data_IF_490065022774
#
_entry.id   IF_490065022774
#
_cell.length_a   1.000
_cell.length_b   1.000
_cell.length_c   1.000
_cell.angle_alpha   90.00
_cell.angle_beta   90.00
_cell.angle_gamma   90.00
#
_symmetry.space_group_name_H-M   'P 1'
#
loop_
_entity.id
_entity.type
_entity.pdbx_description
1 polymer ?
#
# COMPACT_ATOMS: atom_id res chain seq x y z
N UNK A 1 11.69 9.36 -6.54
CA UNK A 1 12.66 10.31 -6.33
C UNK A 1 12.61 10.44 -4.93
N UNK A 2 14.24 11.13 -5.01
CA UNK A 2 14.93 11.22 -3.92
C UNK A 2 15.33 12.37 -3.74
N UNK A 3 15.68 13.26 -2.74
CA UNK A 3 17.12 14.73 -3.46
C UNK A 3 18.28 14.37 -2.30
N UNK A 4 18.89 14.67 -2.81
CA UNK A 4 20.13 14.95 -2.23
C UNK A 4 21.29 16.21 -2.85
N UNK A 5 22.13 16.62 -1.93
CA UNK A 5 23.03 17.82 -2.27
C UNK A 5 24.72 17.00 -3.13
N UNK A 6 24.95 16.95 -4.21
CA UNK A 6 25.69 16.47 -4.49
C UNK A 6 26.61 18.14 -5.15
N UNK A 7 28.20 18.65 -4.26
CA UNK A 7 28.71 19.83 -5.06
C UNK A 7 28.22 21.21 -5.03
N UNK A 8 26.95 21.18 -3.36
CA UNK A 8 26.21 22.37 -3.11
C UNK A 8 24.89 22.79 -4.35
N UNK A 9 24.97 21.54 -5.26
CA UNK A 9 23.57 21.07 -6.06
C UNK A 9 22.48 20.76 -5.47
N UNK A 10 21.42 20.72 -5.40
CA UNK A 10 20.26 19.76 -5.78
C UNK A 10 20.07 18.76 -6.58
N UNK A 11 20.49 17.23 -6.41
CA UNK A 11 19.98 16.58 -7.63
C UNK A 11 19.37 16.13 -6.96
N UNK A 12 18.12 15.40 -8.05
CA UNK A 12 17.31 14.65 -7.74
C UNK A 12 17.49 13.14 -8.74
N UNK A 13 17.32 12.19 -7.71
CA UNK A 13 17.59 10.98 -7.96
C UNK A 13 16.43 9.87 -7.96
N UNK A 14 15.98 8.86 -9.19
CA UNK A 14 15.30 8.09 -9.37
C UNK A 14 15.42 6.75 -8.47
N UNK A 15 14.76 6.82 -7.07
CA UNK A 15 14.67 5.75 -6.40
C UNK A 15 14.50 4.40 -7.21
N UNK A 16 15.37 3.59 -6.74
CA UNK A 16 15.70 2.06 -7.48
C UNK A 16 14.67 1.24 -6.58
N UNK A 17 13.41 0.93 -6.65
CA UNK A 17 12.34 -0.04 -6.06
C UNK A 17 11.45 -0.66 -7.17
N UNK A 18 10.73 -1.95 -6.79
CA UNK A 18 9.79 -2.63 -7.73
C UNK A 18 8.41 -1.12 -7.43
N UNK A 19 8.50 -0.88 -6.56
CA UNK A 19 6.69 0.23 -6.42
C UNK A 19 7.36 1.16 -7.41
N UNK A 20 8.78 1.79 -7.33
CA UNK A 20 8.73 2.80 -8.27
C UNK A 20 8.98 2.79 -9.76
N UNK A 21 9.50 1.47 -10.10
CA UNK A 21 9.55 0.81 -11.11
C UNK A 21 7.81 0.90 -11.98
N UNK A 22 7.27 0.38 -11.19
CA UNK A 22 5.73 0.21 -11.48
C UNK A 22 4.81 1.14 -11.91
N UNK A 23 5.01 2.15 -10.37
CA UNK A 23 3.95 3.33 -10.27
C UNK A 23 4.85 4.55 -11.46
N UNK A 24 5.75 4.81 -11.60
CA UNK A 24 6.28 5.95 -12.45
C UNK A 24 5.43 5.87 -13.86
N UNK A 25 6.31 4.79 -14.35
CA UNK A 25 5.19 4.80 -15.97
C UNK A 25 3.74 4.97 -16.27
N UNK A 26 3.09 4.30 -15.28
CA UNK A 26 1.32 4.28 -14.89
C UNK A 26 1.39 6.01 -14.61
N UNK A 27 1.89 6.40 -13.75
CA UNK A 27 1.73 8.34 -13.36
C UNK A 27 1.88 9.35 -14.54
N UNK A 28 3.01 9.25 -14.85
CA UNK A 28 3.78 9.76 -16.10
C UNK A 28 2.92 9.99 -17.27
N UNK A 29 1.91 8.93 -17.61
CA UNK A 29 0.97 8.33 -18.60
C UNK A 29 -0.40 9.50 -18.26
N UNK A 30 -0.87 8.88 -16.59
CA UNK A 30 -2.20 9.43 -15.95
C UNK A 30 -2.18 11.04 -15.53
N UNK A 31 -0.93 11.15 -14.99
CA UNK A 31 -0.86 11.83 -13.62
C UNK A 31 -1.71 11.52 -12.45
N UNK A 32 -1.13 12.82 -11.53
CA UNK A 32 -1.84 12.55 -10.42
C UNK A 32 -0.89 13.22 -9.16
N UNK A 33 -1.07 12.58 -8.00
CA UNK A 33 -0.26 12.84 -6.93
C UNK A 33 0.35 11.67 -6.25
N UNK A 34 1.38 11.14 -6.11
CA UNK A 34 1.87 10.23 -5.26
C UNK A 34 2.43 10.29 -4.08
N UNK A 35 1.67 10.32 -2.66
CA UNK A 35 1.91 10.82 -1.85
C UNK A 35 2.85 9.40 -0.98
N UNK A 36 4.36 10.25 -0.56
CA UNK A 36 5.37 9.37 0.17
C UNK A 36 6.21 9.77 0.98
N UNK A 37 6.63 8.69 2.28
CA UNK A 37 7.48 9.28 2.56
C UNK A 37 8.60 10.42 2.09
N UNK A 38 9.59 11.38 2.36
CA UNK A 38 10.85 12.17 2.68
C UNK A 38 11.85 11.58 3.01
N UNK A 39 12.47 10.71 2.17
CA UNK A 39 13.60 10.05 2.74
C UNK A 39 15.23 10.61 2.53
N UNK A 40 14.91 11.63 1.51
CA UNK A 40 15.94 11.98 0.56
C UNK A 40 16.42 13.17 2.08
N UNK A 41 17.85 13.45 1.64
CA UNK A 41 18.44 13.97 2.94
C UNK A 41 17.78 15.37 2.11
N UNK A 42 17.55 16.23 1.25
CA UNK A 42 17.73 17.28 0.40
C UNK A 42 16.38 17.09 0.10
N UNK A 43 14.97 16.26 0.27
CA UNK A 43 13.58 16.65 0.17
C UNK A 43 12.96 17.45 0.72
N UNK A 44 13.33 17.95 1.78
CA UNK A 44 12.83 19.36 2.10
C UNK A 44 12.91 20.61 1.81
N UNK A 45 14.29 20.70 0.67
CA UNK A 45 14.51 21.64 0.07
C UNK A 45 13.97 21.66 -1.37
N UNK A 46 13.67 20.60 -1.81
CA UNK A 46 12.71 20.55 -2.94
C UNK A 46 11.74 20.78 -2.98
N UNK A 47 10.77 20.75 -1.74
CA UNK A 47 9.29 20.72 -2.36
C UNK A 47 8.88 22.38 -2.44
N UNK A 48 7.59 22.40 -2.49
CA UNK A 48 6.89 23.55 -2.33
C UNK A 48 5.92 24.04 -1.05
N UNK A 49 5.42 25.32 -0.78
CA UNK A 49 4.73 25.30 0.47
C UNK A 49 3.94 24.07 0.60
N UNK A 50 3.33 23.50 -0.18
CA UNK A 50 2.15 22.27 -0.13
C UNK A 50 3.39 20.97 0.61
N UNK A 51 4.49 20.84 0.31
CA UNK A 51 5.22 19.85 0.47
C UNK A 51 5.13 19.00 -0.57
N UNK A 52 5.30 19.70 -1.56
CA UNK A 52 5.46 18.58 -2.82
C UNK A 52 6.25 19.02 -3.85
N UNK A 53 6.57 18.27 -4.61
CA UNK A 53 7.61 18.65 -6.19
C UNK A 53 6.95 18.05 -7.56
N UNK A 54 6.81 18.73 -8.74
CA UNK A 54 6.61 17.81 -9.98
C UNK A 54 7.78 16.97 -10.48
N UNK A 55 7.47 16.18 -10.79
CA UNK A 55 8.37 15.05 -11.06
C UNK A 55 7.87 14.04 -12.58
N UNK A 56 8.89 13.46 -13.28
CA UNK A 56 10.56 14.07 -12.93
C UNK A 56 10.96 15.13 -13.62
N UNK A 57 12.37 15.51 -13.02
CA UNK A 57 12.45 17.29 -12.85
C UNK A 57 12.49 17.47 -14.36
N UNK A 58 13.19 16.82 -15.31
CA UNK A 58 13.19 16.83 -16.87
C UNK A 58 11.88 17.14 -17.58
N UNK A 59 11.03 16.27 -17.07
CA UNK A 59 10.01 16.29 -18.08
C UNK A 59 8.55 15.99 -16.89
N UNK A 60 7.81 17.49 -16.45
CA UNK A 60 7.18 16.88 -14.82
C UNK A 60 6.09 16.60 -15.33
N UNK A 61 5.33 15.61 -14.60
CA UNK A 61 4.17 14.73 -15.83
C UNK A 61 2.88 14.42 -14.78
N UNK A 62 3.77 14.20 -13.13
CA UNK A 62 2.96 14.26 -11.97
C UNK A 62 3.14 14.73 -10.75
N UNK A 63 2.83 14.97 -9.75
CA UNK A 63 3.12 15.55 -8.20
C UNK A 63 3.55 14.68 -7.08
N UNK A 64 4.75 14.62 -6.42
CA UNK A 64 5.45 13.78 -5.47
C UNK A 64 5.02 14.47 -4.33
N UNK A 65 4.10 14.34 -3.25
CA UNK A 65 3.74 15.05 -1.87
C UNK A 65 4.68 14.25 -1.21
N UNK A 66 5.19 14.77 0.01
CA UNK A 66 5.67 14.25 0.85
C UNK A 66 5.27 14.40 2.49
N UNK A 67 5.28 13.12 3.08
CA UNK A 67 4.89 13.01 4.55
C UNK A 67 6.52 12.88 5.31
N UNK A 68 6.56 13.58 6.22
CA UNK A 68 7.34 14.07 6.97
C UNK A 68 7.15 12.56 8.16
N UNK A 69 8.13 11.86 8.36
CA UNK A 69 8.42 11.15 9.37
C UNK A 69 9.65 11.41 10.50
N UNK A 70 9.23 11.40 11.57
CA UNK A 70 9.93 11.43 12.50
C UNK A 70 10.80 10.56 12.59
N UNK A 71 12.41 10.44 13.54
CA UNK A 71 13.16 9.46 13.23
C UNK A 71 12.53 8.39 13.95
N UNK A 72 11.78 8.45 14.69
CA UNK A 72 11.63 7.53 15.66
C UNK A 72 10.27 6.41 14.79
N UNK A 73 9.13 7.86 14.35
CA UNK A 73 8.14 6.94 13.71
C UNK A 73 9.04 5.69 12.33
N UNK A 74 10.19 6.52 11.85
CA UNK A 74 10.74 5.83 11.02
C UNK A 74 11.22 4.01 11.59
N UNK A 75 11.79 4.29 12.30
CA UNK A 75 11.87 2.93 13.47
C UNK A 75 11.53 2.55 13.77
N UNK A 76 10.24 2.68 14.54
CA UNK A 76 8.97 1.91 15.11
C UNK A 76 8.37 1.15 14.12
N UNK A 77 7.71 1.78 13.01
CA UNK A 77 7.09 2.02 12.06
C UNK A 77 7.27 1.09 10.69
N UNK A 78 8.43 1.64 10.13
CA UNK A 78 8.74 1.48 9.10
C UNK A 78 9.42 0.42 9.27
N UNK A 79 10.64 0.14 9.64
CA UNK A 79 11.36 -0.75 10.19
C UNK A 79 11.14 -1.61 10.96
N UNK A 80 10.22 -1.35 11.99
CA UNK A 80 9.71 -2.22 13.29
C UNK A 80 8.44 -2.65 13.11
N UNK A 81 7.20 -2.15 12.57
CA UNK A 81 6.36 -3.12 12.65
C UNK A 81 5.97 -3.79 11.43
N UNK A 82 6.34 -2.75 10.12
CA UNK A 82 6.01 -3.33 8.82
C UNK A 82 7.50 -4.43 8.66
N UNK A 83 8.21 -4.12 8.91
CA UNK A 83 10.01 -5.27 8.55
C UNK A 83 10.33 -5.94 9.20
N UNK A 84 9.55 -5.86 10.70
CA UNK A 84 9.94 -7.29 12.11
C UNK A 84 8.94 -7.42 12.41
N UNK A 85 7.76 -7.25 11.94
CA UNK A 85 6.82 -7.83 12.57
C UNK A 85 5.93 -8.28 11.15
N UNK A 86 4.93 -7.67 10.27
CA UNK A 86 4.09 -7.78 9.25
C UNK A 86 4.97 -8.49 8.14
N UNK A 87 5.97 -8.41 7.96
CA UNK A 87 6.49 -8.81 6.55
C UNK A 87 7.20 -10.27 6.87
N UNK A 88 7.94 -10.65 7.76
CA UNK A 88 8.34 -11.90 8.73
C UNK A 88 7.02 -13.43 8.24
N UNK A 89 5.62 -12.19 9.11
CA UNK A 89 4.57 -12.98 9.39
C UNK A 89 3.78 -13.39 7.94
N UNK A 90 4.06 -12.59 7.34
CA UNK A 90 3.63 -12.98 6.32
C UNK A 90 4.10 -13.79 5.25
N UNK A 91 5.40 -13.74 5.19
CA UNK A 91 6.53 -14.90 4.44
C UNK A 91 6.61 -16.05 5.51
N UNK A 92 6.17 -16.20 6.55
CA UNK A 92 5.98 -17.10 7.33
C UNK A 92 7.74 -17.47 8.13
N UNK A 93 7.91 -16.52 8.11
CA UNK A 93 9.40 -16.47 8.68
C UNK A 93 9.42 -16.13 10.53
N UNK A 94 8.14 -16.82 11.27
CA UNK A 94 8.11 -17.01 12.56
C UNK A 94 9.60 -16.65 13.30
N UNK A 95 10.25 -16.96 13.28
CA UNK A 95 11.56 -17.15 14.42
C UNK A 95 12.35 -15.55 13.73
N UNK A 96 11.66 -15.16 12.84
CA UNK A 96 12.28 -13.89 12.52
C UNK A 96 11.07 -12.46 13.03
N UNK A 97 9.82 -12.57 13.47
CA UNK A 97 8.94 -11.72 14.23
C UNK A 97 9.80 -11.05 15.46
N UNK A 98 9.66 -9.67 15.12
CA UNK A 98 10.22 -9.07 16.52
C UNK A 98 9.34 -8.27 17.10
N UNK A 99 8.50 -8.68 17.46
CA UNK A 99 7.41 -7.80 18.15
C UNK A 99 7.57 -6.86 19.55
N UNK A 100 7.13 -5.23 19.37
CA UNK A 100 7.19 -4.38 20.51
C UNK A 100 6.06 -3.78 20.31
N UNK A 101 4.95 -3.58 21.48
CA UNK A 101 3.87 -2.95 21.44
C UNK A 101 4.32 -1.39 20.77
N UNK A 102 5.34 -0.39 21.05
CA UNK A 102 6.09 0.73 20.77
C UNK A 102 5.72 0.60 19.58
N UNK A 103 6.30 -0.15 18.62
CA UNK A 103 6.56 -0.55 17.31
C UNK A 103 4.95 -0.24 16.47
N UNK A 104 3.89 -1.18 17.38
CA UNK A 104 1.83 -0.79 16.65
C UNK A 104 2.17 0.76 17.28
N UNK A 105 2.70 1.03 18.25
CA UNK A 105 1.74 3.00 18.40
C UNK A 105 2.48 3.87 17.37
N UNK A 106 3.54 3.42 16.82
CA UNK A 106 4.37 4.20 15.52
C UNK A 106 4.04 3.99 14.60
N UNK A 107 3.41 2.91 13.91
CA UNK A 107 2.47 2.27 12.73
C UNK A 107 1.25 3.00 12.56
N UNK A 108 0.38 3.29 13.99
CA UNK A 108 -0.61 3.82 13.67
C UNK A 108 -0.48 5.06 13.20
N UNK A 109 0.63 5.89 14.17
CA UNK A 109 1.15 7.31 13.89
C UNK A 109 1.42 7.45 12.85
N UNK A 110 2.10 6.80 11.86
CA UNK A 110 2.51 6.57 9.89
C UNK A 110 1.28 6.58 9.76
N UNK A 111 0.47 6.10 9.88
CA UNK A 111 -0.77 5.78 9.23
C UNK A 111 -1.76 7.12 9.26
N UNK A 112 -1.61 7.41 10.47
CA UNK A 112 -2.56 8.93 10.71
C UNK A 112 -1.74 10.05 9.64
N UNK A 113 -0.27 10.22 10.02
CA UNK A 113 0.49 10.87 9.19
C UNK A 113 0.24 11.09 7.64
N UNK A 114 -0.11 9.91 7.08
CA UNK A 114 -0.60 9.95 5.35
C UNK A 114 -1.84 10.13 5.28
N UNK A 115 -3.06 9.67 6.21
CA UNK A 115 -4.11 10.13 6.88
C UNK A 115 -4.65 11.95 6.32
N UNK A 116 -3.85 12.72 7.31
CA UNK A 116 -3.91 14.24 7.15
C UNK A 116 -3.83 14.48 5.64
N UNK A 117 -2.00 13.95 5.09
CA UNK A 117 -1.75 14.37 3.23
C UNK A 117 -3.02 13.76 2.53
N UNK A 118 -3.35 12.66 2.72
CA UNK A 118 -4.30 12.28 1.54
C UNK A 118 -5.84 13.17 1.48
N UNK A 119 -6.06 13.36 3.08
CA UNK A 119 -7.35 14.46 3.40
C UNK A 119 -7.15 15.70 2.92
N UNK A 120 -5.77 16.39 2.65
CA UNK A 120 -5.79 17.57 2.05
C UNK A 120 -5.42 17.78 0.79
N UNK A 121 -5.39 16.69 -0.06
CA UNK A 121 -5.10 16.35 -1.14
C UNK A 121 -6.61 15.95 -1.78
N UNK A 122 -7.43 15.29 -0.91
CA UNK A 122 -8.60 15.30 -1.04
C UNK A 122 -9.39 16.62 -1.09
N UNK A 123 -9.41 17.48 -0.26
CA UNK A 123 -9.93 18.73 0.19
C UNK A 123 -9.47 19.87 -1.81
N UNK A 124 -7.90 19.63 -1.85
CA UNK A 124 -7.70 20.51 -2.99
C UNK A 124 -8.19 20.01 -4.25
N UNK A 125 -8.55 18.68 -4.23
CA UNK A 125 -8.58 18.16 -5.63
C UNK A 125 -10.06 16.95 -5.47
N UNK A 126 -11.34 17.70 -5.35
CA UNK A 126 -12.49 16.89 -5.01
C UNK A 126 -12.44 15.71 -6.28
N UNK A 127 -12.98 14.63 -5.52
CA UNK A 127 -13.59 13.75 -6.43
C UNK A 127 -12.17 12.36 -7.31
N UNK A 128 -11.54 12.38 -6.58
CA UNK A 128 -10.30 11.75 -6.44
C UNK A 128 -10.02 10.45 -5.89
N UNK A 129 -9.97 8.68 -6.68
CA UNK A 129 -9.76 8.30 -5.81
C UNK A 129 -8.10 7.91 -5.48
N UNK A 130 -8.25 7.05 -3.67
CA UNK A 130 -7.14 6.74 -3.39
C UNK A 130 -6.24 5.37 -3.75
N UNK A 131 -5.66 5.31 -3.99
CA UNK A 131 -4.99 3.76 -4.52
C UNK A 131 -3.70 3.60 -3.08
N UNK A 132 -3.41 2.92 -2.13
CA UNK A 132 -2.90 2.47 -1.22
C UNK A 132 -2.08 1.35 -1.34
N UNK A 133 -0.74 0.91 -1.69
CA UNK A 133 0.24 0.07 -1.42
C UNK A 133 1.10 -0.42 -0.35
N UNK A 134 0.73 -1.85 -0.62
CA UNK A 134 1.48 -2.54 0.73
C UNK A 134 1.03 -2.18 2.00
N UNK A 135 1.53 -3.25 2.87
CA UNK A 135 1.53 -3.87 3.78
C UNK A 135 1.89 -2.38 5.28
N UNK A 136 2.25 -1.25 4.68
CA UNK A 136 2.79 -0.32 5.40
C UNK A 136 1.58 0.19 5.69
N UNK A 137 0.27 0.66 4.87
CA UNK A 137 -0.46 1.40 5.03
C UNK A 137 -2.06 0.92 5.59
N UNK A 138 -1.72 -0.67 5.88
CA UNK A 138 -2.99 -1.05 6.39
C UNK A 138 -4.09 -1.08 7.05
N UNK A 139 -4.02 0.35 8.09
CA UNK A 139 -5.11 0.85 8.35
C UNK A 139 -5.46 2.37 7.55
N UNK A 140 -4.69 2.77 6.80
CA UNK A 140 -4.83 4.24 5.79
C UNK A 140 -6.69 3.91 4.96
N UNK A 141 -6.81 2.54 4.25
CA UNK A 141 -8.13 2.56 4.26
C UNK A 141 -9.63 3.21 4.84
N UNK A 142 -9.01 1.94 6.09
CA UNK A 142 -10.27 2.22 7.32
C UNK A 142 -10.42 3.62 7.96
N UNK A 143 -9.11 5.04 8.34
CA UNK A 143 -9.25 5.62 8.69
C UNK A 143 -9.60 6.85 7.28
N UNK A 144 -9.41 6.58 6.65
CA UNK A 144 -9.59 7.43 5.09
C UNK A 144 -11.74 7.11 5.14
N UNK A 145 -11.93 6.42 5.16
CA UNK A 145 -13.45 5.70 5.02
C UNK A 145 -14.20 6.34 6.07
N UNK A 146 -13.64 6.28 7.34
CA UNK A 146 -14.24 7.28 8.59
C UNK A 146 -14.37 8.30 8.59
N UNK A 147 -13.97 9.27 7.67
CA UNK A 147 -13.69 10.62 7.90
C UNK A 147 -14.44 11.39 6.85
N UNK A 148 -13.84 10.24 5.41
CA UNK A 148 -14.68 11.29 3.70
C UNK A 148 -14.94 9.49 3.42
N UNK A 149 -16.21 9.03 3.56
CA UNK A 149 -17.36 7.44 3.63
C UNK A 149 -17.28 7.10 1.85
N UNK A 150 -17.63 8.94 1.40
CA UNK A 150 -17.48 8.95 -0.52
C UNK A 150 -16.22 8.69 -1.26
N UNK A 151 -15.40 8.67 -0.59
CA UNK A 151 -13.74 8.39 -1.25
C UNK A 151 -14.07 7.23 -2.02
N UNK A 152 -13.52 6.49 -3.56
CA UNK A 152 -13.21 5.30 -3.39
C UNK A 152 -11.51 5.19 -3.33
N UNK A 153 -11.56 3.96 -2.19
CA UNK A 153 -10.18 3.73 -1.79
C UNK A 153 -9.77 2.40 -2.33
N UNK A 154 -9.14 1.95 -3.08
CA UNK A 154 -8.33 0.80 -3.21
C UNK A 154 -6.77 0.20 -3.33
N UNK A 155 -6.88 -0.74 -2.71
CA UNK A 155 -5.50 -1.33 -2.22
C UNK A 155 -4.81 -2.57 -2.62
N UNK A 156 -3.74 -2.89 -3.21
CA UNK A 156 -2.98 -3.76 -3.66
C UNK A 156 -2.07 -4.27 -2.45
N UNK A 157 -2.41 -5.21 -1.87
CA UNK A 157 -1.05 -6.39 -1.59
C UNK A 157 0.19 -6.80 -1.87
N UNK A 158 1.21 -6.31 -1.69
CA UNK A 158 2.32 -7.01 -2.45
C UNK A 158 2.75 -8.09 -2.11
N UNK A 159 2.49 -8.62 -0.79
CA UNK A 159 3.35 -9.59 0.19
C UNK A 159 2.55 -10.86 -0.07
N UNK A 160 3.09 -12.17 0.26
CA UNK A 160 1.93 -13.02 1.02
C UNK A 160 0.79 -12.25 1.84
N UNK A 161 -0.29 -13.02 1.78
CA UNK A 161 -0.82 -13.64 3.13
C UNK A 161 -1.09 -14.70 3.62
N UNK A 162 -0.76 -14.86 4.83
CA UNK A 162 -0.48 -16.47 5.59
C UNK A 162 -2.08 -17.07 5.65
N UNK A 163 -2.19 -18.23 6.11
CA UNK A 163 -3.10 -18.62 6.84
C UNK A 163 -3.53 -18.26 8.21
N UNK A 164 -5.08 -18.10 8.42
CA UNK A 164 -5.58 -17.99 10.27
C UNK A 164 -4.93 -18.29 11.32
N UNK A 165 -4.28 -19.33 10.77
CA UNK A 165 -3.55 -20.04 12.03
C UNK A 165 -2.06 -19.23 12.26
N UNK A 166 -1.16 -18.90 11.17
CA UNK A 166 -0.13 -17.63 11.35
C UNK A 166 -1.03 -16.45 11.55
N UNK A 167 -1.90 -15.71 11.03
CA UNK A 167 -1.99 -14.40 11.14
C UNK A 167 -3.00 -14.25 12.56
N UNK A 168 -3.66 -14.70 13.13
CA UNK A 168 -4.09 -14.96 14.74
C UNK A 168 -3.10 -14.45 15.97
N UNK A 169 -1.75 -14.56 15.14
CA UNK A 169 -0.91 -14.54 16.60
C UNK A 169 -0.36 -13.35 16.61
N UNK A 170 -0.69 -12.07 15.89
CA UNK A 170 -0.52 -10.87 15.61
C UNK A 170 -1.60 -10.34 16.59
N UNK A 171 -1.46 -9.42 17.79
CA UNK A 171 -2.47 -9.03 18.66
C UNK A 171 -3.79 -7.88 17.94
N UNK A 172 -3.24 -6.99 17.07
CA UNK A 172 -3.80 -6.32 16.25
C UNK A 172 -4.08 -6.57 14.79
N UNK A 173 -4.35 -8.04 14.47
CA UNK A 173 -5.11 -9.15 13.69
C UNK A 173 -6.32 -7.85 13.36
N UNK A 174 -6.97 -7.49 14.07
CA UNK A 174 -8.74 -7.40 13.56
C UNK A 174 -8.49 -5.92 13.48
N UNK A 175 -7.51 -5.29 13.82
CA UNK A 175 -7.67 -3.34 13.62
C UNK A 175 -6.97 -3.71 11.65
N UNK A 176 -6.16 -4.81 11.42
CA UNK A 176 -5.58 -4.84 10.21
C UNK A 176 -6.39 -5.11 9.31
N UNK A 177 -7.48 -6.18 9.29
CA UNK A 177 -8.27 -6.60 8.70
C UNK A 177 -9.57 -5.52 8.79
N UNK A 178 -10.10 -4.81 9.92
CA UNK A 178 -10.57 -4.35 9.40
C UNK A 178 -10.35 -2.33 8.51
N UNK A 179 -9.30 -2.57 8.76
CA UNK A 179 -8.73 -1.18 7.84
C UNK A 179 -8.50 -1.58 6.63
N UNK A 180 -8.05 -2.87 6.30
CA UNK A 180 -8.48 -3.48 4.74
C UNK A 180 -10.10 -3.47 4.58
N UNK A 181 -10.34 -4.11 4.76
CA UNK A 181 -11.94 -4.24 4.47
C UNK A 181 -12.39 -2.88 4.13
N UNK A 182 -12.08 -1.90 4.94
CA UNK A 182 -12.71 -0.85 4.47
C UNK A 182 -12.55 -0.01 3.03
N UNK A 183 -11.62 -0.43 2.57
CA UNK A 183 -11.41 -0.39 1.11
C UNK A 183 -12.39 -1.28 -0.07
N UNK A 184 -13.01 -0.25 -1.11
CA UNK A 184 -13.90 -0.53 -1.69
C UNK A 184 -13.21 -1.56 -3.20
N UNK A 185 -11.94 -1.61 -2.79
CA UNK A 185 -10.93 -2.71 -3.73
C UNK A 185 -9.99 -3.45 -2.94
N UNK A 186 -9.99 -4.51 -2.73
CA UNK A 186 -8.86 -5.13 -2.19
C UNK A 186 -8.02 -6.37 -3.04
N UNK A 187 -6.87 -5.82 -3.60
CA UNK A 187 -5.85 -7.00 -4.78
C UNK A 187 -4.74 -7.58 -3.88
N UNK A 188 -4.81 -8.49 -4.63
CA UNK A 188 -3.42 -9.32 -3.95
C UNK A 188 -3.12 -9.91 -5.64
N UNK A 189 -1.75 -10.77 -5.22
CA UNK A 189 -0.58 -11.15 -6.28
C UNK A 189 -1.14 -12.57 -6.44
N UNK A 190 -2.16 -13.37 -6.10
CA UNK A 190 -2.20 -14.66 -6.25
C UNK A 190 -3.90 -14.78 -5.50
N UNK A 191 -4.27 -15.51 -6.67
CA UNK A 191 -5.66 -15.86 -5.83
C UNK A 191 -5.78 -17.42 -4.64
N UNK A 192 -4.58 -17.57 -4.05
CA UNK A 192 -4.35 -18.02 -3.03
C UNK A 192 -4.38 -17.40 -1.83
N UNK A 193 -3.88 -15.87 -1.96
CA UNK A 193 -3.87 -14.82 -1.16
C UNK A 193 -4.75 -14.57 -0.78
N UNK A 194 -5.44 -13.99 -1.84
CA UNK A 194 -7.09 -13.86 -1.64
C UNK A 194 -8.16 -14.13 -0.66
N UNK A 195 -7.71 -15.79 -1.05
CA UNK A 195 -8.64 -16.79 -0.60
C UNK A 195 -8.17 -16.47 1.37
N UNK A 196 -7.04 -16.87 1.15
CA UNK A 196 -6.52 -17.27 3.02
C UNK A 196 -6.80 -15.47 3.88
N UNK A 197 -6.68 -14.38 3.38
CA UNK A 197 -7.34 -13.05 3.85
C UNK A 197 -8.56 -13.58 3.84
N UNK A 198 -9.91 -13.61 2.86
CA UNK A 198 -10.76 -13.69 3.12
C UNK A 198 -10.54 -14.95 4.44
N UNK A 199 -10.40 -15.82 4.47
CA UNK A 199 -10.32 -17.22 5.77
C UNK A 199 -10.23 -16.33 7.11
N UNK A 200 -8.60 -15.19 6.89
CA UNK A 200 -8.69 -14.64 8.28
C UNK A 200 -10.25 -13.81 8.64
N UNK A 201 -10.15 -13.05 7.45
CA UNK A 201 -11.65 -12.09 7.98
C UNK A 201 -12.63 -13.02 8.33
N UNK A 202 -13.22 -13.92 7.45
CA UNK A 202 -14.28 -14.70 8.00
C UNK A 202 -13.63 -15.17 9.86
N UNK A 203 -12.82 -15.88 10.05
CA UNK A 203 -12.73 -16.28 11.47
C UNK A 203 -12.08 -15.56 12.34
N UNK A 204 -11.65 -14.48 11.68
CA UNK A 204 -11.24 -13.69 13.05
C UNK A 204 -12.28 -12.53 12.98
N UNK A 205 -12.73 -12.03 12.38
CA UNK A 205 -14.41 -10.75 12.22
C UNK A 205 -15.31 -11.52 12.46
N UNK A 206 -15.86 -12.90 11.72
CA UNK A 206 -16.83 -13.24 11.95
C UNK A 206 -17.47 -12.86 10.79
N UNK A 207 -17.27 -11.89 9.86
CA UNK A 207 -17.40 -11.55 8.58
C UNK A 207 -18.04 -12.24 7.84
N UNK A 208 -19.67 -11.81 7.50
CA UNK A 208 -20.23 -12.58 6.45
C UNK A 208 -19.34 -12.49 4.94
N UNK A 209 -18.50 -13.18 4.52
CA UNK A 209 -17.91 -12.95 3.20
C UNK A 209 -19.03 -14.06 2.09
N UNK A 210 -19.82 -13.28 1.01
CA UNK A 210 -19.78 -14.25 0.30
C UNK A 210 -18.90 -14.95 -0.22
N UNK A 211 -19.34 -16.31 -1.07
CA UNK A 211 -18.55 -17.22 -1.24
C UNK A 211 -17.77 -17.05 -2.87
N UNK A 212 -16.46 -16.49 -2.67
CA UNK A 212 -15.46 -16.71 -4.15
C UNK A 212 -16.22 -17.12 -5.00
N UNK A 213 -16.78 -16.36 -5.90
CA UNK A 213 -17.65 -16.92 -7.22
C UNK A 213 -16.22 -16.82 -8.15
N UNK A 214 -15.49 -17.80 -8.41
CA UNK A 214 -13.80 -17.97 -9.61
C UNK A 214 -15.41 -17.75 -10.51
N UNK A 215 -14.98 -16.74 -11.25
CA UNK A 215 -14.77 -16.47 -12.62
C UNK A 215 -13.85 -15.45 -13.22
N UNK A 216 -12.75 -16.54 -13.69
CA UNK A 216 -11.46 -15.76 -14.45
C UNK A 216 -11.91 -14.15 -15.11
N UNK A 217 -10.91 -13.38 -14.04
CA UNK A 217 -10.63 -11.89 -13.74
C UNK A 217 -11.91 -11.04 -13.83
N UNK A 218 -12.81 -11.62 -12.85
CA UNK A 218 -13.51 -10.80 -12.15
C UNK A 218 -13.36 -10.26 -10.84
N UNK A 219 -13.84 -9.35 -9.70
CA UNK A 219 -13.55 -8.84 -8.27
C UNK A 219 -14.20 -10.07 -7.57
N UNK A 220 -13.67 -10.22 -6.59
CA UNK A 220 -14.74 -11.11 -5.67
C UNK A 220 -15.16 -10.36 -4.39
N UNK A 221 -17.01 -10.58 -4.48
CA UNK A 221 -17.69 -9.65 -3.68
C UNK A 221 -16.84 -9.77 -2.17
N UNK A 222 -16.93 -8.87 -1.29
CA UNK A 222 -16.74 -8.91 -0.11
C UNK A 222 -17.61 -7.94 0.55
N UNK A 223 -18.29 -8.11 2.02
CA UNK A 223 -19.35 -7.42 2.37
C UNK A 223 -19.21 -5.75 2.16
N UNK A 224 -18.38 -5.49 2.08
CA UNK A 224 -18.06 -4.30 1.87
C UNK A 224 -17.01 -3.25 0.97
N UNK A 225 -16.90 -4.39 0.00
CA UNK A 225 -15.55 -4.18 -0.74
C UNK A 225 -15.58 -5.08 -1.91
N UNK A 226 -14.56 -4.94 -3.25
CA UNK A 226 -14.65 -5.89 -3.52
C UNK A 226 -13.23 -6.58 -3.46
N UNK A 227 -12.58 -8.10 -3.41
CA UNK A 227 -11.63 -8.76 -3.31
C UNK A 227 -11.47 -8.69 -4.62
N UNK A 228 -10.16 -8.85 -5.44
CA UNK A 228 -9.58 -9.16 -6.41
C UNK A 228 -8.28 -9.97 -6.07
N UNK A 229 -7.80 -10.90 -7.08
CA UNK A 229 -6.41 -11.20 -7.25
C UNK A 229 -5.64 -11.37 -8.27
N UNK A 230 -5.38 -10.02 -8.68
CA UNK A 230 -4.38 -10.43 -9.72
C UNK A 230 -3.04 -11.28 -10.21
N UNK A 231 -2.78 -11.90 -11.58
CA UNK A 231 -2.38 -13.04 -11.67
C UNK A 231 -1.98 -12.10 -12.90
N UNK A 232 -0.45 -12.58 -13.13
CA UNK A 232 0.69 -11.72 -14.27
C UNK A 232 1.61 -11.37 -13.91
N UNK A 233 2.64 -10.51 -14.62
CA UNK A 233 3.78 -9.77 -13.81
C UNK A 233 3.38 -8.65 -13.11
N UNK A 234 3.87 -8.38 -12.11
CA UNK A 234 3.61 -7.66 -10.93
C UNK A 234 5.02 -6.65 -10.89
N UNK A 235 4.50 -5.16 -12.07
CA UNK A 235 5.59 -4.81 -12.45
C UNK A 235 6.37 -3.85 -11.02
N UNK A 236 5.28 -4.13 -9.90
CA UNK A 236 5.63 -3.02 -8.37
C UNK A 236 6.82 -4.30 -7.95
N UNK A 237 6.68 -5.46 -7.86
CA UNK A 237 7.62 -6.32 -6.98
C UNK A 237 8.59 -7.07 -8.29
N UNK A 238 8.71 -6.82 -9.56
CA UNK A 238 9.30 -7.32 -10.15
C UNK A 238 9.27 -8.99 -10.42
N UNK A 239 8.38 -9.62 -9.90
CA UNK A 239 7.90 -10.69 -9.71
C UNK A 239 7.04 -11.30 -11.05
N UNK A 240 6.94 -12.10 -11.60
CA UNK A 240 5.89 -12.70 -12.90
C UNK A 240 5.04 -13.16 -11.96
N UNK A 241 3.73 -13.00 -11.91
CA UNK A 241 2.50 -13.63 -11.46
C UNK A 241 2.40 -14.46 -12.50
N UNK A 242 2.36 -15.95 -12.67
CA UNK A 242 1.75 -16.31 -13.04
C UNK A 242 0.39 -17.24 -12.96
N UNK A 243 -0.53 -17.39 -13.34
CA UNK A 243 -1.69 -17.76 -13.02
C UNK A 243 -1.74 -19.31 -12.50
N UNK A 244 -2.55 -19.98 -12.16
CA UNK A 244 -2.76 -21.10 -11.40
C UNK A 244 -2.55 -22.36 -12.74
N UNK A 245 -2.55 -21.96 -14.14
CA UNK A 245 -1.40 -22.22 -15.48
C UNK A 245 -0.63 -22.68 -15.63
N UNK A 246 0.15 -21.91 -15.48
CA UNK A 246 1.00 -21.29 -15.80
C UNK A 246 1.27 -20.01 -16.76
N UNK A 247 0.30 -19.10 -16.82
CA UNK A 247 0.50 -18.47 -18.04
C UNK A 247 0.61 -17.15 -17.86
N UNK A 248 1.78 -16.19 -18.54
CA UNK A 248 1.79 -14.96 -18.25
C UNK A 248 0.70 -13.93 -18.84
N UNK A 249 -0.25 -13.12 -17.73
CA UNK A 249 -1.03 -12.55 -17.98
C UNK A 249 -0.63 -11.07 -17.87
N UNK A 250 -1.07 -10.28 -19.05
CA UNK A 250 -0.45 -8.60 -19.10
C UNK A 250 -1.21 -7.76 -18.24
N UNK A 251 -0.68 -6.92 -17.36
CA UNK A 251 -1.42 -6.10 -16.70
C UNK A 251 -2.73 -5.02 -17.37
N UNK A 252 -2.39 -4.68 -18.84
CA UNK A 252 -3.19 -4.60 -19.53
C UNK A 252 -4.75 -4.92 -19.71
N UNK A 253 -5.24 -5.77 -19.73
CA UNK A 253 -6.24 -6.73 -19.12
C UNK A 253 -7.05 -6.80 -17.52
N UNK A 254 -6.71 -6.71 -16.91
CA UNK A 254 -6.56 -6.51 -15.82
C UNK A 254 -7.40 -5.61 -15.51
N UNK A 255 -7.42 -4.29 -15.67
CA UNK A 255 -7.86 -3.01 -15.47
C UNK A 255 -9.03 -2.58 -16.57
N UNK A 256 -9.51 -3.15 -17.50
CA UNK A 256 -10.56 -2.72 -18.72
C UNK A 256 -11.79 -3.04 -17.99
#
# INVERSE_FOLDING_TARGET
YAHQRFKNRLVCQRTDGGLTAALDPSLRRIGGTWIAWGSGEADREAVDSTDAVAVPPECPAYRLRRVWLSSDEVRGAYRGYANQVLWPLCHITLDRVAYRKSYWQHYVAMNRRFLETVLDELRRRPGQAVWTHDFHLALLPGMIKRVHPATVVSVFWHVPWPGPEVFRILPERRELLEGLLAADTLGFQTVSYAHAFAECARDILEAAISPVHEQAGLPLPVAQGELFAASGVCAACHMNMVDDSGGDVSIDSAWR
#
